data_IF_914259841534
#
_entry.id   IF_914259841534
#
_cell.length_a   1.000
_cell.length_b   1.000
_cell.length_c   1.000
_cell.angle_alpha   90.00
_cell.angle_beta   90.00
_cell.angle_gamma   90.00
#
_symmetry.space_group_name_H-M   'P 1'
#
loop_
_entity.id
_entity.type
_entity.pdbx_description
1 polymer ?
#
# COMPACT_ATOMS: atom_id res chain seq x y z
N UNK A 1 2.02 3.67 -22.48
CA UNK A 1 2.64 3.77 -21.34
C UNK A 1 1.62 4.24 -20.15
N UNK A 2 0.94 3.60 -19.07
CA UNK A 2 -0.27 3.97 -18.66
C UNK A 2 0.02 4.51 -16.98
N UNK A 3 -0.35 5.73 -16.25
CA UNK A 3 -0.33 5.62 -14.99
C UNK A 3 -1.01 5.80 -14.57
N UNK A 4 -1.55 4.91 -12.85
CA UNK A 4 -2.59 4.96 -12.45
C UNK A 4 -2.46 4.83 -11.07
N UNK A 5 -3.39 5.56 -10.35
CA UNK A 5 -2.98 5.93 -9.03
C UNK A 5 -4.54 5.15 -8.10
N UNK A 6 -4.24 3.70 -7.35
CA UNK A 6 -4.77 3.94 -6.72
C UNK A 6 -4.41 3.45 -4.84
N UNK A 7 -5.78 4.06 -3.76
CA UNK A 7 -5.17 4.10 -2.32
C UNK A 7 -6.12 2.63 -2.02
N UNK A 8 -5.08 2.15 -0.90
CA UNK A 8 -5.77 1.11 -0.22
C UNK A 8 -6.42 1.72 1.20
N UNK A 9 -8.21 1.27 1.25
CA UNK A 9 -8.83 1.45 2.38
C UNK A 9 -8.00 1.03 3.60
N UNK A 10 -8.04 1.62 4.60
CA UNK A 10 -7.67 1.25 6.16
C UNK A 10 -6.41 0.22 6.35
N UNK A 11 -5.61 0.62 5.63
CA UNK A 11 -4.27 -0.44 5.54
C UNK A 11 -3.57 -0.92 6.84
N UNK A 12 -3.09 -0.17 7.58
CA UNK A 12 -2.90 -0.39 9.21
C UNK A 12 -3.90 -1.42 10.01
N UNK A 13 -5.09 -1.79 9.26
CA UNK A 13 -6.04 -2.44 9.46
C UNK A 13 -5.46 -3.95 8.93
N UNK A 14 -5.06 -3.85 7.80
CA UNK A 14 -4.27 -5.31 7.29
C UNK A 14 -3.32 -5.57 7.58
N UNK A 15 -2.57 -5.30 8.97
CA UNK A 15 -1.33 -5.40 9.78
C UNK A 15 -1.47 -6.70 10.58
N UNK A 16 -1.12 -8.05 10.27
CA UNK A 16 -1.24 -8.59 11.10
C UNK A 16 -0.40 -8.46 12.92
N UNK A 17 -1.21 -9.25 13.83
CA UNK A 17 -0.55 -8.43 15.08
C UNK A 17 0.73 -9.44 15.48
N UNK A 18 1.69 -9.63 14.97
CA UNK A 18 2.49 -10.43 15.25
C UNK A 18 3.16 -10.24 16.50
N UNK A 19 2.93 -9.28 17.74
CA UNK A 19 3.31 -8.94 18.76
C UNK A 19 2.20 -8.61 20.42
N UNK A 20 1.74 -9.40 20.78
CA UNK A 20 1.32 -9.02 21.95
C UNK A 20 0.74 -7.40 22.42
N UNK A 21 0.17 -6.50 21.87
CA UNK A 21 -0.19 -4.79 22.13
C UNK A 21 -1.02 -4.62 23.21
N UNK A 22 -0.66 -4.57 24.39
CA UNK A 22 -1.30 -3.60 25.23
C UNK A 22 -1.69 -2.33 25.33
N UNK A 23 -3.02 -1.50 25.17
CA UNK A 23 -3.07 -0.11 25.41
C UNK A 23 -3.68 -0.07 26.57
N UNK A 24 -3.70 1.37 27.33
CA UNK A 24 -4.69 1.29 28.38
C UNK A 24 -6.20 1.62 27.73
N UNK A 25 -6.80 1.33 28.90
CA UNK A 25 -8.56 1.54 28.47
C UNK A 25 -8.88 2.87 27.82
N UNK A 26 -9.64 2.91 26.81
CA UNK A 26 -10.09 4.35 26.43
C UNK A 26 -10.73 5.45 26.84
N UNK A 27 -10.11 6.61 27.00
CA UNK A 27 -11.23 7.36 27.45
C UNK A 27 -12.74 7.00 27.63
N UNK A 28 -13.76 7.17 28.94
CA UNK A 28 -14.81 7.25 29.00
C UNK A 28 -14.87 5.52 28.94
N UNK A 29 -14.59 4.67 28.55
CA UNK A 29 -14.80 3.05 28.69
C UNK A 29 -14.23 1.86 29.38
N UNK A 30 -13.55 3.14 30.32
CA UNK A 30 -12.64 2.53 31.82
C UNK A 30 -14.02 1.37 32.57
N UNK A 31 -13.26 -0.07 32.92
CA UNK A 31 -14.05 -0.44 33.76
C UNK A 31 -13.48 -0.01 35.30
N UNK A 32 -14.61 0.44 36.18
CA UNK A 32 -14.57 1.18 37.47
C UNK A 32 -13.90 -0.05 38.52
N UNK A 33 -14.01 -1.66 38.35
CA UNK A 33 -13.78 -2.29 39.05
C UNK A 33 -12.15 -3.03 38.60
N UNK A 34 -11.60 -2.29 37.56
CA UNK A 34 -10.15 -2.88 36.88
C UNK A 34 -9.76 -1.98 36.57
N UNK A 35 -9.28 -0.72 37.23
CA UNK A 35 -8.34 0.17 36.48
C UNK A 35 -7.39 0.41 35.84
N UNK A 36 -6.14 -0.81 36.46
CA UNK A 36 -5.16 -1.44 35.96
C UNK A 36 -5.46 -2.41 35.02
N UNK A 37 -6.21 -2.45 34.89
CA UNK A 37 -5.94 -3.42 33.45
C UNK A 37 -5.93 -2.78 32.17
N UNK A 38 -4.87 -3.44 31.31
CA UNK A 38 -5.37 -3.33 29.66
C UNK A 38 -5.76 -4.02 28.73
N UNK A 39 -6.21 -3.44 27.95
CA UNK A 39 -6.77 -3.54 26.86
C UNK A 39 -5.66 -4.43 25.66
N UNK A 40 -6.03 -5.38 25.48
CA UNK A 40 -5.48 -6.03 23.90
C UNK A 40 -5.83 -5.73 22.76
N UNK A 41 -5.26 -5.41 21.76
CA UNK A 41 -5.46 -5.18 20.21
C UNK A 41 -5.26 -6.53 19.79
N UNK A 42 -6.51 -6.68 19.62
CA UNK A 42 -6.83 -7.70 18.08
C UNK A 42 -6.65 -7.71 16.48
N UNK A 43 -6.48 -6.17 16.27
CA UNK A 43 -5.53 -5.53 15.01
C UNK A 43 -5.03 -4.53 15.37
N UNK A 44 -3.90 -4.08 14.25
CA UNK A 44 -3.17 -2.96 15.22
C UNK A 44 -3.98 -1.93 14.33
N UNK A 45 -4.26 -0.71 15.13
CA UNK A 45 -4.79 0.48 14.51
C UNK A 45 -3.60 1.82 14.40
N UNK A 46 -4.46 2.53 13.79
CA UNK A 46 -3.94 4.11 13.32
C UNK A 46 -3.40 4.33 14.76
N UNK A 47 -2.21 5.22 14.69
CA UNK A 47 -0.97 5.52 15.71
C UNK A 47 0.19 4.92 16.46
N UNK A 48 -0.13 3.49 16.00
CA UNK A 48 0.60 2.07 16.50
C UNK A 48 2.09 2.52 15.40
N UNK A 49 3.51 2.38 16.09
CA UNK A 49 4.98 2.31 15.08
C UNK A 49 4.64 0.90 14.49
N UNK A 50 3.85 -0.18 15.17
CA UNK A 50 3.72 -1.05 14.79
C UNK A 50 2.80 -1.53 13.37
N UNK A 51 1.73 -0.82 13.42
CA UNK A 51 0.55 -0.68 12.66
C UNK A 51 1.56 -0.35 10.84
N UNK A 52 1.84 0.89 10.33
CA UNK A 52 3.19 1.05 9.04
C UNK A 52 3.70 -0.04 9.03
N UNK A 53 4.48 -0.52 9.93
CA UNK A 53 5.82 -1.87 9.50
C UNK A 53 4.45 -3.35 9.36
N UNK A 54 3.84 -3.66 9.65
CA UNK A 54 3.04 -4.58 9.55
C UNK A 54 2.17 -4.81 8.05
N UNK A 55 1.58 -3.18 7.77
CA UNK A 55 1.32 -2.76 6.73
C UNK A 55 2.22 -3.15 5.47
N UNK A 56 3.19 -2.45 5.77
CA UNK A 56 4.17 -2.81 4.75
C UNK A 56 4.91 -3.97 4.65
N UNK A 57 5.26 -5.03 5.58
CA UNK A 57 5.25 -6.10 5.38
C UNK A 57 4.33 -7.16 4.66
N UNK A 58 2.89 -6.91 4.63
CA UNK A 58 1.95 -7.59 3.95
C UNK A 58 1.86 -7.24 2.67
N UNK A 59 1.84 -6.40 2.46
CA UNK A 59 1.64 -5.62 1.03
C UNK A 59 3.37 -5.92 0.24
N UNK A 60 4.34 -6.02 1.04
CA UNK A 60 5.47 -6.76 0.29
C UNK A 60 5.48 -7.98 0.01
N UNK A 61 5.35 -8.75 0.45
CA UNK A 61 4.59 -10.55 0.61
C UNK A 61 3.79 -10.59 -0.47
N UNK A 62 2.63 -9.47 -0.54
CA UNK A 62 1.94 -9.89 -2.29
C UNK A 62 2.52 -9.53 -2.93
N UNK A 63 3.06 -8.54 -3.22
CA UNK A 63 4.04 -7.70 -4.36
C UNK A 63 5.17 -8.86 -4.86
N UNK A 64 5.90 -9.51 -3.53
CA UNK A 64 6.69 -10.45 -3.69
C UNK A 64 6.08 -11.96 -4.99
N UNK A 65 4.80 -12.20 -4.28
CA UNK A 65 4.00 -13.21 -4.93
C UNK A 65 3.52 -12.74 -6.13
N UNK A 66 3.51 -11.55 -6.18
CA UNK A 66 3.37 -10.93 -8.04
C UNK A 66 4.32 -10.96 -9.19
N UNK A 67 5.82 -10.99 -8.40
CA UNK A 67 7.09 -11.82 -8.92
C UNK A 67 7.86 -9.70 -9.30
N UNK A 68 7.08 -9.01 -8.22
CA UNK A 68 7.58 -7.36 -7.76
C UNK A 68 8.59 -7.84 -6.86
N UNK A 69 10.12 -7.01 -7.39
CA UNK A 69 10.66 -7.06 -6.67
C UNK A 69 11.43 -5.24 -6.12
N UNK A 70 11.77 -5.10 -5.03
CA UNK A 70 11.71 -3.91 -3.97
C UNK A 70 13.38 -3.51 -4.92
N UNK A 71 13.05 -2.11 -5.54
CA UNK A 71 14.55 -1.68 -5.69
C UNK A 71 15.46 -1.54 -4.39
N UNK A 72 17.05 -2.12 -4.43
CA UNK A 72 18.01 -1.93 -3.67
C UNK A 72 17.97 0.19 -3.08
N UNK A 73 17.57 0.52 -3.88
CA UNK A 73 18.06 2.27 -4.06
C UNK A 73 17.13 2.96 -3.17
N UNK A 74 15.87 2.87 -2.87
CA UNK A 74 14.59 2.52 -2.96
C UNK A 74 13.62 1.55 -2.70
N UNK A 75 13.58 1.32 -1.50
CA UNK A 75 12.58 0.07 -1.05
C UNK A 75 11.51 0.36 -1.36
N UNK A 76 10.61 1.62 -1.56
CA UNK A 76 9.35 1.93 -2.20
C UNK A 76 8.97 1.78 -3.37
N UNK A 77 9.95 1.49 -3.80
CA UNK A 77 9.97 1.24 -5.51
C UNK A 77 9.70 -0.37 -6.23
N UNK A 78 8.91 -1.10 -6.45
CA UNK A 78 8.67 -2.09 -7.27
C UNK A 78 8.94 -2.28 -8.27
N UNK A 79 9.63 -3.26 -9.16
CA UNK A 79 9.53 -3.50 -10.45
C UNK A 79 9.59 -4.76 -10.87
N UNK A 80 8.84 -4.71 -11.55
CA UNK A 80 8.54 -6.56 -12.28
C UNK A 80 8.92 -6.47 -13.69
N UNK A 81 9.98 -7.25 -14.09
CA UNK A 81 10.33 -7.45 -15.64
C UNK A 81 9.92 -8.78 -15.98
N UNK A 82 9.77 -9.03 -17.50
CA UNK A 82 9.36 -9.65 -18.04
C UNK A 82 10.45 -9.56 -19.75
N UNK A 83 11.20 -10.34 -19.55
CA UNK A 83 11.95 -9.90 -20.80
C UNK A 83 12.35 -8.14 -21.22
N UNK A 84 11.99 -7.85 -22.14
CA UNK A 84 11.81 -6.36 -22.07
C UNK A 84 10.93 -5.40 -21.66
N UNK A 85 9.68 -6.36 -21.22
CA UNK A 85 9.02 -5.31 -20.59
C UNK A 85 9.16 -5.08 -18.98
N UNK A 86 8.98 -4.16 -18.38
CA UNK A 86 8.75 -3.55 -17.28
C UNK A 86 7.31 -2.66 -16.55
N UNK A 87 7.17 -3.30 -15.72
CA UNK A 87 6.12 -2.50 -14.54
C UNK A 87 6.41 -2.39 -13.38
N UNK A 88 6.19 -0.81 -12.71
CA UNK A 88 6.64 -0.65 -11.67
C UNK A 88 5.59 0.28 -10.80
N UNK A 89 5.77 -0.25 -9.76
CA UNK A 89 4.98 0.36 -8.39
C UNK A 89 5.16 1.03 -7.47
N UNK A 90 5.28 2.22 -7.19
CA UNK A 90 5.62 3.24 -6.59
C UNK A 90 4.28 3.08 -4.89
N UNK A 91 5.02 2.78 -3.91
CA UNK A 91 4.11 3.12 -2.64
C UNK A 91 5.06 4.55 -2.14
N UNK A 92 3.08 5.23 -1.98
CA UNK A 92 3.84 6.31 -0.90
C UNK A 92 2.15 6.18 0.74
N UNK A 93 2.89 5.10 1.34
CA UNK A 93 1.64 4.80 2.86
C UNK A 93 0.68 3.95 2.69
N UNK A 94 -0.37 4.80 2.04
CA UNK A 94 -1.38 3.78 1.58
C UNK A 94 -2.04 4.10 0.33
N UNK A 95 -1.00 5.11 -0.36
CA UNK A 95 -1.13 5.09 -2.62
C UNK A 95 -0.19 4.14 -3.13
N UNK A 96 -0.30 3.12 -3.89
CA UNK A 96 0.07 2.71 -4.82
C UNK A 96 -0.25 3.39 -6.35
N UNK A 97 1.24 4.06 -6.79
CA UNK A 97 0.90 4.70 -8.20
C UNK A 97 1.49 3.53 -9.31
N UNK A 98 1.13 3.06 -9.95
CA UNK A 98 0.93 2.02 -10.87
C UNK A 98 1.52 2.41 -12.28
N UNK A 99 2.80 1.97 -12.70
CA UNK A 99 3.53 2.46 -14.14
C UNK A 99 3.26 1.10 -15.01
N UNK A 100 2.36 0.96 -15.75
CA UNK A 100 2.68 0.17 -17.12
C UNK A 100 2.77 0.57 -18.41
N UNK A 101 2.91 -0.58 -19.38
CA UNK A 101 3.00 -0.37 -20.97
C UNK A 101 1.50 -0.44 -21.43
N UNK A 102 0.59 -0.96 -20.66
CA UNK A 102 -0.83 -1.22 -21.02
C UNK A 102 -1.77 -1.26 -20.37
N UNK A 103 -2.84 -0.81 -20.61
CA UNK A 103 -3.90 -0.54 -19.26
C UNK A 103 -4.53 -2.20 -19.43
N UNK A 104 -4.60 -3.23 -19.94
CA UNK A 104 -4.47 -4.31 -19.58
C UNK A 104 -3.82 -5.10 -18.68
N UNK A 105 -2.34 -4.50 -18.59
CA UNK A 105 -1.50 -4.76 -17.41
C UNK A 105 -1.94 -4.17 -16.09
N UNK A 106 -2.12 -2.81 -16.29
CA UNK A 106 -2.53 -2.00 -15.50
C UNK A 106 -4.02 -2.51 -14.38
N UNK A 107 -5.18 -2.99 -15.25
CA UNK A 107 -5.79 -3.67 -14.70
C UNK A 107 -5.87 -5.16 -14.34
N UNK A 108 -4.85 -5.94 -14.54
CA UNK A 108 -4.21 -6.68 -14.76
C UNK A 108 -3.82 -6.52 -12.85
N UNK A 109 -3.08 -5.69 -12.72
CA UNK A 109 -1.90 -5.53 -11.07
C UNK A 109 -3.18 -4.88 -10.26
N UNK A 110 -4.23 -4.32 -10.93
CA UNK A 110 -5.04 -3.81 -9.86
C UNK A 110 -5.97 -4.99 -9.55
N UNK A 111 -6.07 -5.58 -10.24
CA UNK A 111 -7.45 -6.83 -9.63
C UNK A 111 -5.71 -7.73 -8.55
N UNK A 112 -5.18 -8.11 -9.26
CA UNK A 112 -4.68 -8.75 -8.00
C UNK A 112 -3.98 -7.99 -7.13
N UNK A 113 -4.26 -6.71 -6.67
CA UNK A 113 -3.97 -6.16 -5.77
C UNK A 113 -5.40 -6.26 -4.94
N UNK A 114 -6.56 -6.45 -5.21
CA UNK A 114 -7.97 -6.12 -5.14
C UNK A 114 -8.41 -7.31 -4.57
N UNK A 115 -7.54 -8.68 -4.74
CA UNK A 115 -7.54 -10.23 -3.82
C UNK A 115 -6.69 -9.92 -2.82
N UNK A 116 -6.20 -9.36 -2.16
CA UNK A 116 -5.88 -9.10 -0.98
C UNK A 116 -5.86 -8.03 0.04
N UNK A 117 -6.65 -6.72 -0.71
CA UNK A 117 -6.41 -5.51 0.04
C UNK A 117 -7.75 -4.43 -0.63
N UNK A 118 -8.69 -4.27 -0.07
CA UNK A 118 -9.65 -3.03 -0.47
C UNK A 118 -8.51 -1.59 -0.87
N UNK A 119 -9.18 -1.52 -2.19
CA UNK A 119 -8.82 -0.41 -2.87
C UNK A 119 -9.78 0.72 -3.36
N UNK A 120 -9.61 2.09 -3.64
CA UNK A 120 -9.65 2.81 -4.52
C UNK A 120 -9.67 2.86 -5.90
N UNK A 121 -9.60 2.54 -6.77
CA UNK A 121 -9.09 3.44 -7.96
C UNK A 121 -9.68 5.14 -8.27
N UNK A 122 -8.12 5.73 -8.03
CA UNK A 122 -8.16 7.20 -8.08
C UNK A 122 -7.90 7.67 -9.32
N UNK A 123 -7.70 6.44 -10.68
CA UNK A 123 -7.64 6.97 -11.98
C UNK A 123 -6.04 7.13 -12.41
N UNK A 124 -5.88 8.46 -13.75
CA UNK A 124 -4.98 8.65 -14.09
C UNK A 124 -4.01 9.61 -13.01
N UNK A 125 -2.33 9.19 -13.12
CA UNK A 125 -2.26 9.72 -11.64
C UNK A 125 -1.41 11.29 -12.12
N UNK A 126 -2.07 11.97 -11.62
CA UNK A 126 -1.53 13.71 -12.10
C UNK A 126 -0.68 13.96 -11.28
N UNK A 127 -0.13 13.61 -10.11
CA UNK A 127 0.76 14.03 -8.78
C UNK A 127 1.79 12.23 -8.49
N UNK A 128 3.05 12.31 -8.47
CA UNK A 128 3.91 11.75 -7.66
C UNK A 128 4.81 12.12 -6.99
N UNK A 129 4.91 11.88 -5.44
CA UNK A 129 6.03 12.43 -4.76
C UNK A 129 6.21 13.91 -4.43
N UNK A 130 5.16 15.05 -4.89
CA UNK A 130 4.76 16.51 -4.88
C UNK A 130 5.49 16.88 -6.60
N UNK A 131 5.41 15.94 -7.38
CA UNK A 131 5.56 15.93 -9.36
C UNK A 131 4.51 15.84 -9.47
N UNK A 132 4.11 16.75 -10.17
CA UNK A 132 3.37 16.78 -11.53
C UNK A 132 3.75 16.13 -12.40
N UNK A 133 2.31 15.15 -12.40
CA UNK A 133 2.70 14.40 -14.11
C UNK A 133 2.28 14.87 -15.16
N UNK A 134 2.63 15.10 -16.19
CA UNK A 134 1.67 15.46 -17.43
C UNK A 134 1.87 13.99 -18.52
N UNK A 135 0.43 13.66 -19.01
CA UNK A 135 1.21 12.25 -19.81
C UNK A 135 0.61 12.87 -21.13
N UNK A 136 1.59 12.51 -22.22
CA UNK A 136 1.39 12.59 -23.61
C UNK A 136 1.64 11.79 -23.88
N UNK A 137 0.19 10.97 -24.62
CA UNK A 137 -0.92 9.80 -25.15
C UNK A 137 -0.09 9.58 -26.52
N UNK A 138 0.12 10.69 -26.87
CA UNK A 138 1.08 10.35 -28.40
C UNK A 138 2.51 10.17 -28.43
N UNK A 139 2.64 10.67 -27.48
CA UNK A 139 4.31 10.31 -27.31
C UNK A 139 4.53 9.13 -26.43
N UNK A 140 3.55 8.12 -25.63
CA UNK A 140 3.79 7.72 -24.63
C UNK A 140 4.54 8.02 -23.70
N UNK A 141 4.90 8.98 -23.33
CA UNK A 141 5.92 9.62 -22.12
C UNK A 141 4.99 10.43 -21.29
N UNK A 142 5.57 10.69 -20.43
CA UNK A 142 5.25 11.52 -18.86
C UNK A 142 6.46 12.43 -19.09
N UNK A 143 5.62 13.61 -18.89
CA UNK A 143 6.45 15.19 -18.18
C UNK A 143 6.21 15.94 -17.10
#
# INVERSE_FOLDING_TARGET
>A
MEAENVDVDTTFLYGDVDEEIHTDQPDGLEDGKYLNMKCKLQRVHHGTKQAARQWNNKLNKHLDSMRFNALVADPRVYISKKGNKYNIIVIYVDDLMIFTKTEEKTNEIKRAVKEAFSIKELGELGYCLGIEIHRNRSKKMFS
#
